data_IF_023883459231
#
_entry.id   IF_023883459231
#
_cell.length_a   1.000
_cell.length_b   1.000
_cell.length_c   1.000
_cell.angle_alpha   90.00
_cell.angle_beta   90.00
_cell.angle_gamma   90.00
#
_symmetry.space_group_name_H-M   'P 1'
#
loop_
_entity.id
_entity.type
_entity.pdbx_description
1 polymer ?
#
# COMPACT_ATOMS: atom_id res chain seq x y z
N UNK A 1 2.44 -5.31 -13.91
CA UNK A 1 2.04 -4.73 -12.58
C UNK A 1 0.80 -4.78 -11.96
N UNK A 2 0.60 -5.48 -11.35
CA UNK A 2 -0.89 -6.63 -11.29
C UNK A 2 -2.09 -5.13 -10.73
N UNK A 3 -1.49 -3.84 -11.30
CA UNK A 3 -2.66 -2.91 -10.84
C UNK A 3 -2.88 -2.15 -12.46
N UNK A 4 -4.43 -2.66 -12.32
CA UNK A 4 -5.21 -1.64 -13.55
C UNK A 4 -6.07 -0.65 -13.07
N UNK A 5 -6.68 0.00 -14.36
CA UNK A 5 -6.97 1.32 -13.93
C UNK A 5 -8.14 0.91 -13.43
N UNK A 6 -8.56 1.65 -12.46
CA UNK A 6 -10.00 1.63 -11.43
C UNK A 6 -9.68 1.02 -9.89
N UNK A 7 -8.80 0.53 -9.74
CA UNK A 7 -8.70 -0.29 -8.29
C UNK A 7 -7.55 0.66 -7.39
N UNK A 8 -8.88 0.17 -6.21
CA UNK A 8 -8.09 0.87 -5.07
C UNK A 8 -7.35 0.82 -4.75
N UNK A 9 -6.39 1.28 -3.88
CA UNK A 9 -4.99 0.75 -3.47
C UNK A 9 -4.48 1.38 -1.95
N UNK A 10 -4.57 0.57 -1.18
CA UNK A 10 -4.27 1.64 0.61
C UNK A 10 -2.69 1.58 0.68
N UNK A 11 -2.76 2.49 1.22
CA UNK A 11 -0.86 2.85 1.61
C UNK A 11 -0.61 3.05 3.24
N UNK A 12 0.24 2.34 3.82
CA UNK A 12 0.36 2.32 4.96
C UNK A 12 1.89 2.83 5.69
N UNK A 13 2.35 3.14 7.00
CA UNK A 13 3.56 4.11 7.01
C UNK A 13 3.93 4.95 6.19
N UNK A 14 3.54 5.89 5.31
CA UNK A 14 4.03 7.02 5.02
C UNK A 14 4.34 7.69 5.04
N UNK A 15 5.56 8.10 5.12
CA UNK A 15 6.69 9.11 6.03
C UNK A 15 7.37 10.00 4.84
N UNK A 16 8.19 11.04 5.58
CA UNK A 16 8.85 11.92 4.95
C UNK A 16 9.87 11.23 4.12
N UNK A 17 10.76 10.09 4.28
CA UNK A 17 11.39 9.22 3.79
C UNK A 17 10.94 8.10 2.70
N UNK A 18 9.62 8.48 2.82
CA UNK A 18 8.95 7.26 1.34
C UNK A 18 9.06 7.94 -0.12
N UNK A 19 9.19 7.08 -0.93
CA UNK A 19 9.14 7.97 -2.85
C UNK A 19 7.88 8.34 -3.06
N UNK A 20 7.91 9.86 -3.16
CA UNK A 20 6.38 10.41 -3.35
C UNK A 20 6.11 10.16 -5.35
N UNK A 21 7.25 9.38 -6.00
CA UNK A 21 7.15 9.70 -7.37
C UNK A 21 6.37 7.88 -7.84
N UNK A 22 6.54 6.78 -6.70
CA UNK A 22 6.07 5.70 -6.96
C UNK A 22 4.62 6.03 -6.54
N UNK A 23 4.27 6.78 -5.30
CA UNK A 23 2.48 7.36 -5.35
C UNK A 23 1.95 7.91 -6.24
N UNK A 24 2.82 8.64 -6.74
CA UNK A 24 2.31 9.41 -8.47
C UNK A 24 2.33 8.70 -9.20
N UNK A 25 3.23 7.70 -9.44
CA UNK A 25 2.90 6.63 -10.63
C UNK A 25 1.93 5.45 -10.68
N UNK A 26 1.76 5.41 -9.36
CA UNK A 26 0.27 4.09 -8.95
C UNK A 26 -0.83 5.14 -9.13
N UNK A 27 -1.31 5.92 -8.54
CA UNK A 27 -2.43 7.32 -8.80
C UNK A 27 -2.64 7.55 -9.85
N UNK A 28 -1.39 7.32 -11.12
CA UNK A 28 -1.56 7.60 -12.48
C UNK A 28 -1.82 6.57 -12.96
N UNK A 29 -1.93 5.51 -12.68
CA UNK A 29 -2.06 4.24 -13.21
C UNK A 29 -3.48 3.63 -12.72
N UNK A 30 -4.11 3.97 -11.49
CA UNK A 30 -5.14 3.54 -10.94
C UNK A 30 -6.45 4.60 -11.63
N UNK A 31 -5.82 5.78 -11.44
CA UNK A 31 -6.76 6.91 -11.78
C UNK A 31 -7.69 7.29 -11.01
N UNK A 32 -7.07 6.88 -9.22
CA UNK A 32 -7.69 6.90 -8.02
C UNK A 32 -6.41 7.31 -7.09
N UNK A 33 -6.70 8.55 -6.11
CA UNK A 33 -5.80 8.61 -5.03
C UNK A 33 -5.58 7.63 -4.24
N UNK A 34 -4.42 6.90 -3.73
CA UNK A 34 -4.28 5.96 -2.44
C UNK A 34 -4.62 6.47 -1.51
N UNK A 35 -5.57 5.44 -0.87
CA UNK A 35 -6.36 5.77 0.85
C UNK A 35 -5.38 5.35 1.58
N UNK A 36 -5.06 6.01 2.43
CA UNK A 36 -4.38 5.76 3.84
C UNK A 36 -5.14 5.04 4.76
N UNK A 37 -4.40 4.06 6.00
CA UNK A 37 -4.78 3.28 7.09
C UNK A 37 -6.22 3.30 7.76
N UNK A 38 -6.59 4.94 7.63
CA UNK A 38 -7.68 5.42 8.48
C UNK A 38 -9.05 4.63 6.98
N UNK A 39 -9.19 4.11 6.16
CA UNK A 39 -9.77 3.94 5.37
C UNK A 39 -10.72 2.46 5.58
N UNK A 40 -11.85 2.26 5.57
CA UNK A 40 -12.69 1.43 5.86
C UNK A 40 -12.98 0.45 4.35
N UNK A 41 -12.77 1.40 3.05
CA UNK A 41 -12.84 0.21 2.28
C UNK A 41 -11.90 -0.85 1.84
N UNK A 42 -12.70 -1.49 1.26
CA UNK A 42 -11.91 -2.71 0.64
C UNK A 42 -11.41 -2.28 -0.79
N UNK A 43 -9.78 -3.12 -0.46
CA UNK A 43 -9.09 -2.29 -1.76
C UNK A 43 -8.26 -3.64 -2.29
N UNK A 44 -7.93 -2.99 -3.91
CA UNK A 44 -8.02 -4.46 -4.74
C UNK A 44 -6.23 -4.71 -4.64
N UNK A 45 -5.64 -3.58 -3.78
CA UNK A 45 -4.00 -3.76 -3.77
C UNK A 45 -3.54 -2.88 -2.01
N UNK A 46 -2.73 -3.55 -1.65
CA UNK A 46 -1.70 -2.90 -0.18
C UNK A 46 -0.71 -2.95 -0.70
N UNK A 47 -0.01 -1.16 -0.39
CA UNK A 47 1.26 -0.73 -0.67
C UNK A 47 1.50 -0.95 1.46
N UNK A 48 2.82 -1.03 1.25
CA UNK A 48 3.08 -1.15 2.83
C UNK A 48 4.48 -0.54 2.84
N UNK A 49 5.06 0.56 3.92
CA UNK A 49 6.13 1.46 3.70
C UNK A 49 7.38 0.43 4.55
N UNK A 50 7.94 -0.27 4.73
CA UNK A 50 8.27 -1.35 5.91
C UNK A 50 9.78 -0.53 6.41
N UNK A 51 10.08 -0.49 7.55
CA UNK A 51 11.25 -0.52 8.18
C UNK A 51 11.84 -1.30 9.28
N UNK A 52 13.03 -1.17 9.21
CA UNK A 52 13.58 -2.28 10.54
C UNK A 52 12.98 -2.18 11.33
N UNK A 53 12.61 -0.58 12.19
CA UNK A 53 12.13 -0.16 13.42
C UNK A 53 10.66 -0.69 13.58
N UNK A 54 9.84 -1.02 12.16
CA UNK A 54 8.42 -1.29 12.48
C UNK A 54 7.74 -2.16 12.84
N UNK A 55 9.10 -3.34 13.42
CA UNK A 55 8.40 -4.29 14.74
C UNK A 55 8.14 -5.77 13.94
N UNK A 56 7.35 -6.00 13.89
CA UNK A 56 6.71 -7.22 13.07
C UNK A 56 6.07 -7.05 12.17
N UNK A 57 6.92 -7.97 11.08
CA UNK A 57 6.53 -8.08 9.57
C UNK A 57 5.41 -8.62 9.66
N UNK A 58 4.93 -10.06 10.17
CA UNK A 58 4.19 -10.94 9.84
C UNK A 58 2.78 -10.21 10.43
N UNK A 59 2.37 -9.64 11.23
CA UNK A 59 1.14 -9.30 11.97
C UNK A 59 1.35 -8.12 11.12
N UNK A 60 1.75 -7.00 10.53
CA UNK A 60 1.53 -6.26 9.89
C UNK A 60 0.80 -6.63 8.49
N UNK A 61 1.29 -8.05 7.96
CA UNK A 61 1.05 -8.16 6.38
C UNK A 61 -0.53 -8.89 7.11
N UNK A 62 -0.40 -9.77 8.38
CA UNK A 62 -2.06 -10.10 8.76
C UNK A 62 -3.13 -9.02 8.70
N UNK A 63 -2.49 -7.55 8.87
CA UNK A 63 -3.91 -6.41 8.47
C UNK A 63 -3.66 -6.14 7.41
N UNK A 64 -2.82 -5.92 6.60
CA UNK A 64 -2.98 -5.58 5.54
C UNK A 64 -4.09 -6.60 4.53
N UNK A 65 -3.91 -8.04 4.68
CA UNK A 65 -4.77 -9.16 4.12
C UNK A 65 -6.48 -8.60 4.69
N UNK A 66 -6.89 -7.94 6.11
CA UNK A 66 -8.07 -7.60 6.43
C UNK A 66 -9.08 -6.46 5.51
N UNK A 67 -8.02 -5.87 4.87
CA UNK A 67 -8.35 -4.11 3.87
C UNK A 67 -8.25 -5.26 2.35
N UNK A 68 -7.95 -6.05 2.24
CA UNK A 68 -7.84 -6.42 0.99
C UNK A 68 -8.33 -7.79 0.27
N UNK A 69 -8.92 -7.25 -1.35
CA UNK A 69 -10.28 -8.28 -1.78
C UNK A 69 -9.63 -9.61 -1.34
N UNK A 70 -10.36 -10.94 -2.23
CA UNK A 70 -9.74 -12.39 -2.04
C UNK A 70 -8.27 -12.67 -2.82
N UNK A 71 -8.11 -11.49 -3.90
CA UNK A 71 -6.77 -11.88 -4.65
C UNK A 71 -5.81 -10.60 -4.88
N UNK A 72 -6.04 -9.39 -4.20
CA UNK A 72 -5.25 -8.88 -4.03
C UNK A 72 -3.50 -8.73 -4.04
N UNK A 73 -2.68 -7.67 -4.66
CA UNK A 73 -1.41 -7.98 -4.09
C UNK A 73 -0.72 -7.46 -3.00
N UNK A 74 -0.62 -7.96 -2.47
CA UNK A 74 0.33 -6.66 -0.87
C UNK A 74 1.75 -6.45 -1.90
N UNK A 75 2.00 -5.13 -1.55
CA UNK A 75 3.34 -4.34 -1.90
C UNK A 75 4.19 -4.34 -0.76
N UNK A 76 5.11 -4.92 -0.34
CA UNK A 76 6.12 -4.06 0.85
C UNK A 76 7.02 -3.25 0.01
N UNK A 77 7.08 -1.92 0.68
CA UNK A 77 8.25 -0.99 -0.38
C UNK A 77 9.07 -0.84 1.00
N UNK A 78 10.82 -0.99 0.94
CA UNK A 78 11.06 -0.51 1.98
C UNK A 78 11.89 0.85 1.41
N UNK A 79 12.15 1.67 2.53
CA UNK A 79 12.32 3.30 1.79
C UNK A 79 13.89 2.91 1.63
N UNK A 80 14.46 4.15 0.55
CA UNK A 80 16.13 4.65 0.74
C UNK A 80 16.50 4.89 1.72
N UNK A 81 17.50 4.20 2.36
CA UNK A 81 18.51 5.00 3.11
C UNK A 81 19.21 5.67 2.77
#
# INVERSE_FOLDING_TARGET
MGIQNGHLVLERGFGSDCDESIRSEISSITGNALLDENSQEVVDAVITWWREDDGDLIDELVDCLTYLSESGPIWLLTPKV
#
